data_IF_383007457659
#
_entry.id   IF_383007457659
#
_cell.length_a   1.000
_cell.length_b   1.000
_cell.length_c   1.000
_cell.angle_alpha   90.00
_cell.angle_beta   90.00
_cell.angle_gamma   90.00
#
_symmetry.space_group_name_H-M   'P 1'
#
loop_
_entity.id
_entity.type
_entity.pdbx_description
1 polymer ?
#
# COMPACT_ATOMS: atom_id res chain seq x y z
N UNK A 1 -14.47 -4.07 5.58
CA UNK A 1 -14.12 -2.87 4.35
C UNK A 1 -12.46 -3.05 4.52
N UNK A 2 -11.97 -4.05 3.28
CA UNK A 2 -10.53 -4.80 3.43
C UNK A 2 -9.67 -3.53 2.93
N UNK A 3 -8.81 -3.26 4.43
CA UNK A 3 -7.68 -2.40 3.69
C UNK A 3 -6.61 -3.21 3.65
N UNK A 4 -6.08 -3.38 1.79
CA UNK A 4 -4.91 -4.05 1.92
C UNK A 4 -4.16 -3.04 1.77
N UNK A 5 -3.05 -3.09 2.63
CA UNK A 5 -1.84 -2.57 2.67
C UNK A 5 -0.42 -2.93 1.92
N UNK A 6 -0.53 -1.93 0.63
CA UNK A 6 0.63 -2.62 -0.30
C UNK A 6 2.19 -2.49 -0.15
N UNK A 7 2.52 -3.95 0.34
CA UNK A 7 3.61 -3.81 1.40
C UNK A 7 4.27 -4.03 -0.32
N UNK A 8 5.23 -3.47 -0.99
CA UNK A 8 6.51 -3.83 -1.82
C UNK A 8 7.80 -4.19 -1.47
N UNK A 9 7.91 -5.59 -0.84
CA UNK A 9 8.64 -5.75 -0.04
C UNK A 9 9.80 -6.26 -1.49
N UNK A 10 11.03 -5.87 -0.88
CA UNK A 10 12.49 -6.53 -2.11
C UNK A 10 12.81 -8.01 -1.17
N UNK A 11 12.32 -9.03 -2.23
CA UNK A 11 12.16 -10.05 -1.13
C UNK A 11 11.99 -10.69 0.27
N UNK A 12 10.84 -11.04 0.55
CA UNK A 12 10.65 -12.17 0.72
C UNK A 12 10.38 -13.85 0.33
N UNK A 13 11.50 -14.69 0.76
CA UNK A 13 11.49 -15.88 0.18
C UNK A 13 10.22 -16.21 1.14
N UNK A 14 9.61 -17.45 0.06
CA UNK A 14 8.91 -18.22 0.63
C UNK A 14 8.54 -19.05 2.27
N UNK A 15 7.97 -18.56 2.84
CA UNK A 15 8.49 -18.68 4.30
C UNK A 15 7.20 -19.86 4.59
N UNK A 16 7.84 -21.50 4.98
CA UNK A 16 6.88 -22.31 5.56
C UNK A 16 7.33 -22.61 6.60
N UNK A 17 5.96 -22.42 7.53
CA UNK A 17 5.86 -23.22 8.94
C UNK A 17 6.56 -22.08 10.00
N UNK A 18 6.94 -21.40 9.92
CA UNK A 18 7.76 -20.59 11.09
C UNK A 18 7.25 -19.37 11.33
N UNK A 19 6.79 -18.85 12.93
CA UNK A 19 6.86 -17.59 12.93
C UNK A 19 7.26 -16.42 12.46
N UNK A 20 6.58 -15.99 11.38
CA UNK A 20 7.50 -14.54 9.99
C UNK A 20 7.53 -13.31 11.52
N UNK A 21 8.59 -12.93 12.14
CA UNK A 21 9.10 -11.56 12.42
C UNK A 21 8.63 -10.67 11.10
N UNK A 22 7.23 -10.12 11.81
CA UNK A 22 7.21 -8.24 10.38
C UNK A 22 8.14 -7.49 10.91
N UNK A 23 8.21 -6.82 9.67
CA UNK A 23 9.38 -5.82 9.99
C UNK A 23 8.55 -4.32 10.28
N UNK A 24 9.02 -3.62 10.90
CA UNK A 24 8.61 -2.11 11.61
C UNK A 24 8.04 -1.69 10.73
N UNK A 25 8.79 -1.28 9.40
CA UNK A 25 8.44 -0.36 8.56
C UNK A 25 8.29 -1.73 6.74
N UNK A 26 7.52 -0.35 5.84
CA UNK A 26 7.07 -0.99 4.34
C UNK A 26 7.65 0.01 3.57
N UNK A 27 7.62 -0.45 1.84
CA UNK A 27 8.01 0.41 1.25
C UNK A 27 6.71 0.41 0.44
N UNK A 28 6.09 1.76 0.47
CA UNK A 28 4.77 1.82 -0.33
C UNK A 28 4.71 3.40 -1.46
N UNK A 29 4.32 2.82 -2.63
CA UNK A 29 3.87 4.33 -3.59
C UNK A 29 3.39 4.89 -2.96
N UNK A 30 3.58 6.17 -2.62
CA UNK A 30 2.55 6.96 -1.80
C UNK A 30 2.50 8.22 -2.57
N UNK A 31 1.47 9.27 -2.37
CA UNK A 31 1.42 10.80 -2.52
C UNK A 31 1.29 11.62 -1.68
N UNK A 32 1.99 12.82 -1.24
CA UNK A 32 1.59 13.54 -0.17
C UNK A 32 0.64 14.91 -0.74
N UNK A 33 0.00 14.65 -1.39
CA UNK A 33 -0.88 15.60 -2.35
C UNK A 33 -1.22 15.36 -3.41
N UNK A 34 -2.15 15.94 -4.08
CA UNK A 34 -2.83 15.67 -5.08
C UNK A 34 -1.84 16.12 -6.42
N UNK A 35 -2.11 15.50 -7.76
CA UNK A 35 -1.01 16.09 -8.79
C UNK A 35 -1.06 15.02 -9.96
N UNK A 36 -0.14 15.26 -10.73
CA UNK A 36 0.00 14.31 -12.15
C UNK A 36 1.09 13.26 -11.56
N UNK A 37 1.39 12.22 -12.68
CA UNK A 37 2.53 11.35 -11.82
C UNK A 37 3.39 11.55 -11.30
N UNK A 38 4.12 12.59 -11.24
CA UNK A 38 5.01 13.01 -10.78
C UNK A 38 5.07 12.84 -9.46
N UNK A 39 4.02 13.09 -8.63
CA UNK A 39 3.81 13.52 -7.11
C UNK A 39 3.94 11.93 -6.51
N UNK A 40 4.04 10.46 -7.07
CA UNK A 40 3.99 9.10 -6.95
C UNK A 40 5.11 9.13 -6.42
N UNK A 41 5.84 8.73 -5.46
CA UNK A 41 7.30 8.83 -4.57
C UNK A 41 7.45 7.80 -3.87
N UNK A 42 8.31 7.04 -3.12
CA UNK A 42 8.63 5.85 -2.65
C UNK A 42 8.63 5.96 -1.09
N UNK A 43 7.89 5.63 -0.37
CA UNK A 43 8.07 6.03 1.18
C UNK A 43 7.93 4.93 2.04
N UNK A 44 8.85 5.05 2.83
CA UNK A 44 9.01 4.38 3.85
C UNK A 44 8.03 4.08 4.95
N UNK A 45 7.27 3.76 5.00
CA UNK A 45 5.89 3.60 6.06
C UNK A 45 5.87 2.43 7.16
N UNK A 46 5.42 3.08 8.41
CA UNK A 46 5.01 1.61 9.64
C UNK A 46 4.06 0.46 8.66
N UNK A 47 4.51 -0.58 8.96
CA UNK A 47 3.73 -2.11 8.83
C UNK A 47 2.22 -1.92 9.81
N UNK A 48 1.30 -1.83 8.38
CA UNK A 48 0.10 -1.62 9.52
C UNK A 48 -0.33 -2.89 10.16
N UNK A 49 -0.99 -2.37 11.53
CA UNK A 49 -1.50 -3.21 12.11
C UNK A 49 -3.07 -4.09 12.15
N UNK A 50 -3.16 -5.17 11.48
CA UNK A 50 -4.20 -5.55 11.15
C UNK A 50 -5.88 -5.62 12.16
N UNK A 51 -6.57 -5.24 12.13
CA UNK A 51 -7.80 -5.27 13.34
C UNK A 51 -8.05 -7.13 12.97
N UNK A 52 -9.15 -7.17 14.28
CA UNK A 52 -9.42 -9.15 14.22
C UNK A 52 -9.93 -9.42 13.04
N UNK A 53 -10.74 -8.38 12.21
CA UNK A 53 -11.24 -8.79 10.82
C UNK A 53 -10.41 -8.58 9.87
N UNK A 54 -9.32 -7.94 9.68
CA UNK A 54 -8.16 -8.04 8.77
C UNK A 54 -7.26 -8.89 8.46
N UNK A 55 -6.88 -8.88 7.38
CA UNK A 55 -5.28 -9.63 7.20
C UNK A 55 -4.46 -8.87 6.91
N UNK A 56 -3.34 -9.00 7.16
CA UNK A 56 -1.72 -8.22 6.40
C UNK A 56 -1.28 -9.26 5.16
N UNK A 57 -0.77 -8.29 4.04
CA UNK A 57 -0.70 -9.35 2.88
C UNK A 57 0.75 -8.59 2.43
N UNK A 58 1.85 -9.58 2.52
CA UNK A 58 2.97 -9.29 1.61
C UNK A 58 2.85 -8.73 0.17
N UNK A 59 2.84 -8.05 -0.34
CA UNK A 59 2.41 -8.03 -1.91
C UNK A 59 3.59 -8.08 -2.25
N UNK A 60 3.60 -8.82 -3.47
CA UNK A 60 5.12 -8.88 -4.37
C UNK A 60 5.09 -7.74 -5.64
N UNK A 61 3.61 -7.71 -6.09
CA UNK A 61 3.38 -6.98 -7.24
C UNK A 61 1.96 -6.00 -7.26
N UNK A 62 1.74 -5.49 -7.73
CA UNK A 62 0.95 -3.98 -7.28
C UNK A 62 0.53 -4.09 -8.86
N UNK A 63 -0.95 -3.61 -9.70
CA UNK A 63 -1.45 -3.46 -10.79
C UNK A 63 -1.54 -1.76 -10.76
N UNK A 64 -1.42 -1.48 -12.24
CA UNK A 64 -1.22 -0.05 -12.26
C UNK A 64 -2.57 0.04 -13.37
N UNK A 65 -3.94 0.93 -13.43
CA UNK A 65 -4.85 1.13 -14.23
C UNK A 65 -5.86 2.43 -14.12
N UNK A 66 -6.56 2.55 -14.95
CA UNK A 66 -6.97 4.05 -14.92
C UNK A 66 -7.52 4.78 -14.28
N UNK A 67 -7.92 3.63 -13.12
CA UNK A 67 -8.42 4.81 -12.00
C UNK A 67 -7.39 5.35 -10.80
N UNK A 68 -6.41 5.05 -10.97
CA UNK A 68 -5.17 5.75 -10.37
C UNK A 68 -4.94 6.89 -10.69
N UNK A 69 -5.66 7.45 -11.96
CA UNK A 69 -5.29 9.04 -12.47
C UNK A 69 -6.78 9.34 -11.67
N UNK A 70 -7.36 8.63 -11.21
CA UNK A 70 -8.57 10.07 -10.48
C UNK A 70 -8.13 9.54 -9.18
N UNK A 71 -7.93 8.74 -8.45
CA UNK A 71 -7.34 8.27 -6.38
C UNK A 71 -6.27 10.10 -7.09
N UNK A 72 -5.02 9.42 -7.29
CA UNK A 72 -4.18 10.61 -7.41
C UNK A 72 -4.91 11.98 -7.51
N UNK A 73 -5.32 12.62 -8.51
CA UNK A 73 -5.69 14.04 -8.48
C UNK A 73 -6.64 13.99 -7.66
N UNK A 74 -7.54 13.52 -7.05
CA UNK A 74 -8.92 13.67 -6.62
C UNK A 74 -8.61 12.72 -5.23
N UNK A 75 -7.77 12.59 -4.47
CA UNK A 75 -7.94 11.72 -3.45
C UNK A 75 -8.88 11.55 -2.31
N UNK A 76 -9.48 13.03 -1.95
CA UNK A 76 -10.65 13.35 -1.37
C UNK A 76 -11.81 12.57 -1.92
N UNK A 77 -11.87 11.88 -2.97
CA UNK A 77 -12.65 11.09 -3.46
C UNK A 77 -13.10 9.57 -2.44
N UNK A 78 -11.66 9.07 -1.84
CA UNK A 78 -12.12 8.15 -0.67
C UNK A 78 -12.43 8.20 0.72
N UNK A 79 -12.93 7.53 0.49
CA UNK A 79 -13.35 7.70 2.40
C UNK A 79 -12.08 7.45 2.93
N UNK A 80 -12.36 8.65 4.34
CA UNK A 80 -10.83 8.74 5.00
C UNK A 80 -9.49 8.51 4.55
N UNK A 81 -9.35 9.18 3.01
CA UNK A 81 -8.31 9.67 2.75
C UNK A 81 -7.14 10.53 3.70
N UNK A 82 -5.99 9.75 3.90
CA UNK A 82 -5.23 10.89 4.91
C UNK A 82 -3.47 10.72 3.86
N UNK A 83 -3.05 12.22 3.95
CA UNK A 83 -1.60 11.86 3.69
C UNK A 83 -0.25 11.41 4.56
N UNK A 84 0.48 10.49 4.52
CA UNK A 84 0.91 10.11 3.17
C UNK A 84 -0.69 9.26 2.37
N UNK A 85 -1.15 8.98 0.90
CA UNK A 85 -2.10 8.44 0.61
C UNK A 85 -1.27 6.97 -0.29
N UNK A 86 -1.41 5.44 0.48
CA UNK A 86 -0.98 4.75 -0.38
C UNK A 86 -2.09 4.15 -1.50
N UNK A 87 -1.16 4.46 -3.01
CA UNK A 87 -2.21 4.17 -4.02
C UNK A 87 -1.91 2.39 -4.11
N UNK A 88 -2.56 1.75 -5.05
CA UNK A 88 -2.38 0.37 -5.20
C UNK A 88 -4.15 -0.15 -4.84
N UNK A 89 -4.94 -0.70 -5.80
CA UNK A 89 -6.27 -1.49 -5.53
C UNK A 89 -5.83 -2.69 -5.74
N UNK A 90 -5.19 -3.33 -6.65
CA UNK A 90 -5.38 -4.98 -6.66
C UNK A 90 -3.83 -5.60 -6.94
N UNK A 91 -3.08 -6.62 -6.54
CA UNK A 91 -2.07 -7.18 -6.46
C UNK A 91 -2.10 -8.21 -6.03
N UNK A 92 -0.80 -9.29 -6.25
CA UNK A 92 -0.31 -10.62 -6.05
C UNK A 92 0.77 -10.46 -5.24
#
# INVERSE_FOLDING_TARGET
MLVVACLVSPGLAAAEGGAVSLPQTMQAAAIDRAGGPEVITLHTLPVPKPAADEVLIAVHTAGVAIWDVGLRRHPQSIKHSAFPLVLGTDGA
#
